data_IF_726530168092
#
_entry.id   IF_726530168092
#
_cell.length_a   1.000
_cell.length_b   1.000
_cell.length_c   1.000
_cell.angle_alpha   90.00
_cell.angle_beta   90.00
_cell.angle_gamma   90.00
#
_symmetry.space_group_name_H-M   'P 1'
#
loop_
_entity.id
_entity.type
_entity.pdbx_description
1 polymer ?
#
# COMPACT_ATOMS: atom_id res chain seq x y z
N UNK A 1 -18.39 4.71 17.37
CA UNK A 1 -18.18 4.28 16.30
C UNK A 1 -16.60 3.91 15.86
N UNK A 2 -15.70 3.52 16.28
CA UNK A 2 -14.42 3.44 16.22
C UNK A 2 -14.05 3.18 14.70
N UNK A 3 -13.29 4.22 13.64
CA UNK A 3 -13.38 4.07 12.54
C UNK A 3 -12.47 2.28 11.86
N UNK A 4 -11.79 1.71 13.01
CA UNK A 4 -11.19 0.56 12.70
C UNK A 4 -12.67 -0.78 12.94
N UNK A 5 -13.54 -0.53 13.31
CA UNK A 5 -14.73 -1.46 13.28
C UNK A 5 -15.37 -1.11 12.17
N UNK A 6 -15.17 -0.38 11.38
CA UNK A 6 -15.55 -0.33 9.87
C UNK A 6 -14.43 -0.79 8.81
N UNK A 7 -13.54 -1.26 9.49
CA UNK A 7 -12.54 -1.38 8.36
C UNK A 7 -12.70 -3.29 8.07
N UNK A 8 -12.48 -3.20 6.38
CA UNK A 8 -13.20 -4.69 6.39
C UNK A 8 -12.26 -5.82 6.47
N UNK A 9 -12.79 -6.63 7.03
CA UNK A 9 -11.65 -7.83 7.69
C UNK A 9 -11.08 -8.79 6.51
N UNK A 10 -9.84 -8.48 6.44
CA UNK A 10 -9.26 -9.53 5.13
C UNK A 10 -9.59 -11.01 5.13
N UNK A 11 -10.94 -10.87 3.76
CA UNK A 11 -11.13 -12.15 3.49
C UNK A 11 -9.76 -13.36 3.48
N UNK A 12 -8.82 -12.77 2.61
CA UNK A 12 -8.07 -14.34 2.23
C UNK A 12 -7.35 -15.01 3.92
N UNK A 13 -7.29 -13.48 5.00
CA UNK A 13 -7.11 -14.15 5.75
C UNK A 13 -7.60 -15.44 6.84
N UNK A 14 -9.35 -15.00 6.60
CA UNK A 14 -10.34 -16.00 7.04
C UNK A 14 -10.55 -17.19 5.87
N UNK A 15 -10.34 -17.10 5.10
CA UNK A 15 -10.47 -18.17 4.16
C UNK A 15 -9.25 -18.95 3.81
N UNK A 16 -8.52 -18.47 3.91
CA UNK A 16 -7.02 -19.19 2.80
C UNK A 16 -5.79 -19.26 4.07
N UNK A 17 -6.35 -18.42 5.49
CA UNK A 17 -5.26 -18.35 6.41
C UNK A 17 -3.87 -17.48 6.38
N UNK A 18 -3.98 -17.33 4.87
CA UNK A 18 -3.24 -16.51 4.53
C UNK A 18 -3.06 -14.96 4.35
N UNK A 19 -2.05 -13.96 4.80
CA UNK A 19 -2.53 -12.88 4.23
C UNK A 19 -1.35 -12.21 2.96
N UNK A 20 -2.82 -11.91 1.71
CA UNK A 20 -2.37 -11.63 0.69
C UNK A 20 -1.38 -10.28 0.34
N UNK A 21 -1.32 -9.79 -0.76
CA UNK A 21 0.24 -8.63 -0.69
C UNK A 21 -0.36 -7.69 -0.43
N UNK A 22 -1.61 -6.80 -0.91
CA UNK A 22 -1.99 -5.90 0.13
C UNK A 22 -3.17 -5.89 1.07
N UNK A 23 -2.98 -6.83 1.86
CA UNK A 23 -3.55 -6.91 3.10
C UNK A 23 -3.60 -6.16 4.48
N UNK A 24 -4.12 -5.10 4.87
CA UNK A 24 -3.67 -3.83 5.67
C UNK A 24 -3.26 -2.64 4.85
N UNK A 25 -3.10 -2.51 3.78
CA UNK A 25 -3.39 -1.10 3.00
C UNK A 25 -4.21 0.34 3.45
N UNK A 26 -5.48 -0.44 3.94
CA UNK A 26 -6.17 0.76 4.95
C UNK A 26 -6.20 0.91 6.03
N UNK A 27 -4.89 -0.33 6.58
CA UNK A 27 -5.04 0.02 8.23
C UNK A 27 -3.88 0.87 8.35
N UNK A 28 -2.99 0.35 7.59
CA UNK A 28 -1.38 1.19 7.62
C UNK A 28 -2.05 2.38 6.89
N UNK A 29 -2.37 3.04 6.05
CA UNK A 29 -2.58 4.34 5.46
C UNK A 29 -3.76 4.79 6.92
N UNK A 30 -4.41 4.10 7.93
CA UNK A 30 -5.04 5.09 8.57
C UNK A 30 -4.10 4.73 9.72
N UNK A 31 -2.78 4.27 9.98
CA UNK A 31 -1.60 4.69 11.11
C UNK A 31 -0.90 5.79 10.51
N UNK A 32 -0.61 5.71 9.26
CA UNK A 32 -0.60 7.65 8.98
C UNK A 32 -0.89 8.19 9.14
N UNK A 33 -2.06 8.34 9.27
CA UNK A 33 -3.19 9.39 9.63
C UNK A 33 -3.46 9.72 10.59
N UNK A 34 -2.68 8.84 11.77
CA UNK A 34 -2.31 8.85 13.61
C UNK A 34 -1.34 9.51 13.79
N UNK A 35 -0.14 9.40 12.79
CA UNK A 35 1.21 9.95 12.92
C UNK A 35 2.15 8.76 13.45
N UNK A 36 1.89 7.44 13.07
CA UNK A 36 1.85 6.02 13.31
C UNK A 36 3.31 5.41 12.65
N UNK A 37 3.73 6.45 12.18
CA UNK A 37 4.93 5.71 10.72
C UNK A 37 5.37 4.82 11.04
N UNK A 38 6.06 4.00 11.98
CA UNK A 38 6.46 2.88 12.44
C UNK A 38 5.98 1.66 12.26
N UNK A 39 4.46 1.69 13.28
CA UNK A 39 3.44 1.01 12.76
C UNK A 39 2.36 0.70 11.53
N UNK A 40 2.70 1.30 10.49
CA UNK A 40 2.48 1.31 9.19
C UNK A 40 3.33 0.95 8.53
N UNK A 41 4.49 1.39 8.89
CA UNK A 41 5.54 0.74 7.80
C UNK A 41 5.66 -1.02 8.66
N UNK A 42 5.10 -1.16 9.54
CA UNK A 42 5.49 -2.59 9.98
C UNK A 42 4.53 -3.20 9.77
N UNK A 43 3.50 -2.99 9.64
CA UNK A 43 1.73 -3.39 9.10
C UNK A 43 2.15 -3.52 7.28
N UNK A 44 2.31 -2.54 6.83
CA UNK A 44 2.85 -2.69 5.02
C UNK A 44 3.42 -1.75 4.83
N UNK A 45 4.94 -2.32 4.82
CA UNK A 45 6.21 -1.52 4.43
C UNK A 45 5.85 -0.41 2.72
N UNK A 46 5.25 -0.66 1.96
CA UNK A 46 5.16 -0.73 0.53
C UNK A 46 3.81 0.31 0.66
N UNK A 47 3.33 0.95 1.72
CA UNK A 47 1.95 2.25 1.79
C UNK A 47 3.24 3.06 1.01
N UNK A 48 4.14 3.52 1.66
CA UNK A 48 4.82 5.07 1.40
C UNK A 48 5.04 4.95 -0.08
N UNK A 49 5.26 3.63 -0.90
CA UNK A 49 5.62 3.61 -2.45
C UNK A 49 4.33 3.68 -2.80
N UNK A 50 3.12 3.21 -2.58
CA UNK A 50 1.71 2.94 -3.10
C UNK A 50 0.97 4.49 -2.97
N UNK A 51 1.64 4.79 -1.94
CA UNK A 51 1.28 6.54 -1.93
C UNK A 51 1.79 7.50 -2.69
N UNK A 52 3.10 6.94 -2.95
CA UNK A 52 3.88 8.14 -4.25
C UNK A 52 3.10 8.01 -5.40
N UNK A 53 3.14 6.27 -5.50
CA UNK A 53 2.33 5.75 -6.82
C UNK A 53 0.93 6.40 -7.25
N UNK A 54 0.09 6.80 -6.16
CA UNK A 54 -1.17 7.15 -6.46
C UNK A 54 -0.93 8.84 -6.32
N UNK A 55 -0.23 9.35 -5.98
CA UNK A 55 0.28 11.07 -6.14
C UNK A 55 0.56 11.25 -7.34
N UNK A 56 1.28 10.52 -8.18
CA UNK A 56 1.45 10.50 -9.52
C UNK A 56 0.57 10.17 -10.46
N UNK A 57 0.04 9.10 -10.12
CA UNK A 57 -1.48 8.57 -11.01
C UNK A 57 -2.22 9.86 -11.04
N UNK A 58 -2.94 10.66 -9.98
CA UNK A 58 -3.41 11.39 -9.27
C UNK A 58 -3.02 12.73 -10.75
N UNK A 59 -1.61 13.53 -10.40
CA UNK A 59 -0.98 14.35 -11.29
C UNK A 59 -1.25 13.82 -12.86
N UNK A 60 -1.09 12.50 -13.07
CA UNK A 60 -0.93 12.35 -14.74
C UNK A 60 -2.53 12.64 -14.86
N UNK A 61 -3.57 12.52 -14.39
CA UNK A 61 -4.76 12.73 -14.45
C UNK A 61 -4.83 14.05 -14.84
N UNK A 62 -4.50 15.30 -14.28
CA UNK A 62 -5.00 16.88 -13.85
C UNK A 62 -3.85 17.25 -14.76
N UNK A 63 -2.73 16.69 -15.36
CA UNK A 63 -1.81 17.24 -16.15
C UNK A 63 -1.07 16.01 -17.11
N UNK A 64 -2.00 16.53 -18.25
CA UNK A 64 -2.05 15.52 -19.61
C UNK A 64 -1.41 15.76 -20.06
N UNK A 65 -0.35 17.46 -20.31
CA UNK A 65 0.74 17.75 -21.24
C UNK A 65 1.72 16.80 -21.04
N UNK A 66 2.17 16.54 -19.36
CA UNK A 66 3.66 15.87 -19.31
C UNK A 66 3.18 14.28 -19.38
N UNK A 67 4.49 13.87 -19.88
CA UNK A 67 4.61 12.32 -19.91
C UNK A 67 4.88 11.74 -18.77
N UNK A 68 3.89 11.35 -17.55
CA UNK A 68 3.67 10.64 -16.68
C UNK A 68 4.00 9.14 -16.39
N UNK A 69 3.76 8.57 -17.60
CA UNK A 69 3.50 7.12 -18.14
C UNK A 69 4.81 6.24 -17.35
N UNK A 70 6.21 6.75 -17.95
CA UNK A 70 7.20 6.18 -17.54
C UNK A 70 8.06 5.63 -16.14
N UNK A 71 6.76 7.41 -15.68
CA UNK A 71 7.43 7.59 -14.08
C UNK A 71 6.56 6.40 -13.43
N UNK A 72 4.89 6.34 -13.67
CA UNK A 72 4.17 5.63 -13.23
C UNK A 72 4.79 4.15 -13.13
N UNK A 73 4.96 3.23 -14.03
CA UNK A 73 5.61 2.88 -14.75
C UNK A 73 7.00 2.14 -13.47
N UNK A 74 7.39 3.00 -13.44
CA UNK A 74 8.95 2.78 -12.84
C UNK A 74 8.81 2.40 -11.25
N UNK A 75 7.83 3.79 -10.39
CA UNK A 75 7.22 3.14 -9.38
C UNK A 75 5.93 2.46 -9.24
N UNK A 76 5.58 1.61 -10.28
CA UNK A 76 5.02 0.41 -10.13
C UNK A 76 5.78 -0.87 -10.06
N UNK A 77 6.80 -1.12 -10.60
CA UNK A 77 7.26 -2.19 -10.47
C UNK A 77 8.12 -2.09 -9.30
N UNK A 78 8.68 -0.45 -8.97
CA UNK A 78 9.30 -0.50 -7.86
C UNK A 78 8.32 -1.09 -6.21
N UNK A 79 7.29 -0.61 -6.31
CA UNK A 79 6.35 -1.00 -5.21
C UNK A 79 5.73 -2.14 -5.73
N UNK A 80 5.95 -3.04 -6.71
CA UNK A 80 5.50 -4.15 -6.56
C UNK A 80 7.26 -5.63 -6.23
N UNK A 81 7.58 -4.97 -6.54
CA UNK A 81 9.49 -5.63 -5.87
C UNK A 81 9.17 -5.13 -4.44
N UNK A 82 8.96 -4.29 -3.69
CA UNK A 82 8.86 -3.92 -2.10
C UNK A 82 8.31 -5.21 -1.44
N UNK A 83 6.74 -5.00 -2.38
CA UNK A 83 5.67 -5.70 -1.42
C UNK A 83 6.47 -6.72 -1.70
N UNK A 84 6.40 -7.48 -3.03
CA UNK A 84 6.93 -9.39 -2.59
C UNK A 84 8.07 -9.64 -1.77
N UNK A 85 9.20 -8.42 -1.66
CA UNK A 85 10.45 -8.43 -0.97
C UNK A 85 9.79 -8.77 0.44
N UNK A 86 9.03 -7.69 0.97
CA UNK A 86 8.38 -7.83 1.84
C UNK A 86 7.33 -9.29 2.46
N UNK A 87 6.50 -9.13 1.59
CA UNK A 87 6.06 -10.75 1.79
C UNK A 87 6.77 -11.85 1.86
N UNK A 88 7.97 -11.78 1.33
CA UNK A 88 8.91 -12.89 1.29
C UNK A 88 9.90 -12.89 2.58
N UNK A 89 10.06 -12.03 2.99
CA UNK A 89 11.04 -11.41 4.57
C UNK A 89 9.97 -11.95 5.72
N UNK A 90 8.51 -11.72 5.42
CA UNK A 90 7.66 -12.01 6.33
C UNK A 90 7.19 -13.21 6.58
N UNK A 91 7.51 -14.06 5.19
CA UNK A 91 7.12 -15.48 5.05
C UNK A 91 8.37 -16.80 5.40
N UNK A 92 9.86 -16.31 5.72
CA UNK A 92 11.12 -16.77 6.30
C UNK A 92 10.60 -16.28 7.70
#
# INVERSE_FOLDING_TARGET
MDVEDLMLPCMNKKIFGVECLGCGTQRAAYLLMQGDFVGAFKMFPAIYTTLLLFLFLFLHFIDKKRNYHKLIIFFAITNAVITVFAYIYKRI
#
